data_IF_344190685705
#
_entry.id   IF_344190685705
#
_cell.length_a   1.000
_cell.length_b   1.000
_cell.length_c   1.000
_cell.angle_alpha   90.00
_cell.angle_beta   90.00
_cell.angle_gamma   90.00
#
_symmetry.space_group_name_H-M   'P 1'
#
loop_
_entity.id
_entity.type
_entity.pdbx_description
1 polymer ?
#
# COMPACT_ATOMS: atom_id res chain seq x y z
N UNK A 1 -12.08 -67.97 -20.34
CA UNK A 1 -11.31 -68.22 -21.39
C UNK A 1 -10.41 -67.10 -21.51
N UNK A 2 -9.13 -66.78 -21.21
CA UNK A 2 -8.23 -67.82 -21.49
C UNK A 2 -6.75 -67.66 -20.62
N UNK A 3 -6.15 -67.96 -19.59
CA UNK A 3 -4.68 -67.91 -19.15
C UNK A 3 -3.70 -68.07 -19.33
N UNK A 4 -2.64 -66.87 -19.48
CA UNK A 4 -1.23 -67.68 -19.76
C UNK A 4 -0.82 -67.14 -18.50
N UNK A 5 0.43 -68.88 -18.44
CA UNK A 5 0.91 -68.70 -17.21
C UNK A 5 2.24 -68.64 -18.05
N UNK A 6 3.27 -68.14 -17.08
CA UNK A 6 4.60 -68.39 -17.43
C UNK A 6 5.59 -68.68 -15.56
N UNK A 7 5.87 -69.38 -15.49
CA UNK A 7 7.21 -69.85 -14.51
C UNK A 7 8.38 -69.77 -14.36
N UNK A 8 8.82 -69.23 -13.46
CA UNK A 8 10.80 -70.02 -13.19
C UNK A 8 10.50 -69.17 -11.89
N UNK A 9 10.77 -69.86 -10.38
CA UNK A 9 11.61 -70.51 -9.85
C UNK A 9 12.91 -70.00 -9.65
N UNK A 10 12.57 -69.53 -8.30
CA UNK A 10 13.48 -69.97 -7.01
C UNK A 10 15.27 -69.22 -7.23
N UNK A 11 15.74 -68.21 -6.11
CA UNK A 11 16.85 -68.66 -4.83
C UNK A 11 16.51 -67.66 -4.12
N UNK A 12 16.54 -68.67 -2.83
CA UNK A 12 17.10 -68.09 -1.32
C UNK A 12 18.45 -67.48 -1.34
N UNK A 13 18.76 -66.67 -0.33
CA UNK A 13 19.39 -67.05 1.22
C UNK A 13 18.80 -65.62 1.95
N UNK A 14 18.51 -65.99 2.90
CA UNK A 14 19.12 -66.12 4.61
C UNK A 14 19.72 -65.06 4.94
N UNK A 15 19.58 -64.04 5.68
CA UNK A 15 20.30 -63.54 6.77
C UNK A 15 19.59 -62.89 7.96
N UNK A 16 19.62 -63.35 8.94
CA UNK A 16 19.38 -62.82 10.46
C UNK A 16 18.65 -61.45 10.80
N UNK A 17 17.29 -61.94 11.23
CA UNK A 17 16.35 -60.76 12.25
C UNK A 17 17.28 -60.56 13.44
N UNK A 18 18.06 -59.50 13.18
CA UNK A 18 18.54 -58.60 14.88
C UNK A 18 17.93 -58.49 15.68
N UNK A 19 17.07 -58.63 16.48
CA UNK A 19 17.06 -57.95 17.50
C UNK A 19 17.39 -56.71 18.07
N UNK A 20 17.10 -55.74 17.48
CA UNK A 20 17.86 -54.67 18.44
C UNK A 20 16.76 -54.13 19.58
N UNK A 21 16.66 -54.34 20.62
CA UNK A 21 16.81 -54.24 22.05
C UNK A 21 16.86 -52.50 21.94
N UNK A 22 15.49 -51.48 21.80
CA UNK A 22 15.70 -50.51 22.22
C UNK A 22 15.01 -50.20 23.88
N UNK A 23 16.06 -49.69 24.31
CA UNK A 23 15.62 -49.41 25.91
C UNK A 23 14.67 -48.55 26.02
N UNK A 24 13.45 -48.30 26.86
CA UNK A 24 12.82 -47.49 27.16
C UNK A 24 12.85 -46.15 27.35
N UNK A 25 12.74 -45.24 26.34
CA UNK A 25 12.98 -44.04 26.73
C UNK A 25 12.73 -43.04 28.04
N UNK A 26 12.80 -42.54 28.87
CA UNK A 26 12.76 -42.08 30.05
C UNK A 26 12.20 -40.81 29.51
N UNK A 27 11.08 -40.27 29.91
CA UNK A 27 9.91 -39.37 29.98
C UNK A 27 11.04 -37.79 29.86
N UNK A 28 10.45 -37.04 29.05
CA UNK A 28 11.24 -35.96 28.96
C UNK A 28 10.81 -35.13 29.90
N UNK A 29 11.30 -34.36 30.59
CA UNK A 29 11.45 -33.48 31.88
C UNK A 29 9.88 -32.42 31.49
N UNK A 30 9.27 -32.00 32.28
CA UNK A 30 7.93 -31.16 31.61
C UNK A 30 8.70 -30.01 31.52
N UNK A 31 8.27 -29.66 30.25
CA UNK A 31 8.38 -27.62 29.94
C UNK A 31 7.71 -26.91 30.89
N UNK A 32 8.29 -26.46 32.03
CA UNK A 32 7.77 -25.21 32.65
C UNK A 32 7.13 -24.09 31.85
N UNK A 33 6.32 -24.01 31.47
CA UNK A 33 5.63 -22.63 31.03
C UNK A 33 6.24 -21.61 31.94
N UNK A 34 7.31 -20.57 31.05
CA UNK A 34 7.36 -19.35 31.69
C UNK A 34 6.27 -18.64 31.83
N UNK A 35 5.96 -17.98 32.78
CA UNK A 35 4.81 -16.74 32.71
C UNK A 35 5.37 -16.17 31.23
N UNK A 36 4.14 -15.76 30.64
CA UNK A 36 4.51 -14.49 29.89
C UNK A 36 4.43 -13.63 30.37
N UNK A 37 5.47 -12.69 30.28
CA UNK A 37 5.83 -11.51 30.53
C UNK A 37 4.86 -10.76 29.50
N UNK A 38 3.83 -10.04 30.14
CA UNK A 38 2.97 -8.63 29.19
C UNK A 38 3.55 -8.15 28.37
N UNK A 39 3.35 -8.46 26.98
CA UNK A 39 3.31 -7.85 25.60
C UNK A 39 3.54 -6.25 26.26
N UNK A 40 4.93 -5.83 26.01
CA UNK A 40 4.61 -4.52 26.07
C UNK A 40 4.38 -3.85 24.60
N UNK A 41 2.73 -3.13 25.08
CA UNK A 41 2.41 -2.61 24.01
C UNK A 41 3.17 -1.68 23.21
N UNK A 42 3.11 -2.25 22.07
CA UNK A 42 3.74 -1.50 20.71
C UNK A 42 3.57 -0.08 20.90
N UNK A 43 4.67 0.45 20.67
CA UNK A 43 4.56 2.30 20.99
C UNK A 43 3.51 2.33 19.52
N UNK A 44 2.52 2.98 20.24
CA UNK A 44 1.70 3.53 19.45
C UNK A 44 2.20 3.91 17.92
N UNK A 45 2.42 3.38 16.70
CA UNK A 45 2.60 4.10 15.24
C UNK A 45 2.45 5.17 15.15
N UNK A 46 3.64 6.14 14.88
CA UNK A 46 3.66 7.67 15.03
C UNK A 46 3.25 7.80 13.44
N UNK A 47 2.10 8.14 13.37
CA UNK A 47 1.93 8.73 12.07
C UNK A 47 1.48 10.37 11.79
N UNK A 48 1.85 11.00 10.58
CA UNK A 48 0.87 12.37 10.03
C UNK A 48 -0.60 11.95 9.66
N UNK A 49 -1.53 12.67 10.17
CA UNK A 49 -2.50 12.70 9.55
C UNK A 49 -2.82 14.18 8.51
N UNK A 50 -3.09 13.94 7.44
CA UNK A 50 -3.36 15.38 6.44
C UNK A 50 -4.37 15.26 5.93
N UNK A 51 -5.16 16.51 6.36
CA UNK A 51 -6.66 16.31 5.69
C UNK A 51 -6.61 17.42 4.89
N UNK A 52 -6.55 17.70 3.62
CA UNK A 52 -6.36 19.09 2.60
C UNK A 52 -7.36 19.41 1.45
N UNK A 53 -7.40 20.11 1.18
CA UNK A 53 -8.38 20.84 0.13
C UNK A 53 -7.04 21.52 -1.28
N UNK A 54 -6.84 21.46 -1.97
CA UNK A 54 -5.92 21.87 -3.32
C UNK A 54 -6.70 22.03 -4.19
N UNK A 55 -6.94 23.73 -4.97
CA UNK A 55 -5.62 24.28 -5.00
C UNK A 55 -6.32 25.03 -3.63
N UNK A 56 -4.95 25.82 -2.93
CA UNK A 56 -5.19 26.88 -1.85
C UNK A 56 -5.20 28.07 -2.81
N UNK A 57 -5.53 29.30 -2.56
CA UNK A 57 -5.44 30.43 -2.75
C UNK A 57 -4.41 30.59 -3.09
N UNK A 58 -3.85 31.37 -4.15
CA UNK A 58 -2.90 31.68 -5.42
C UNK A 58 -1.88 32.57 -3.98
N UNK A 59 -0.70 31.47 -4.14
CA UNK A 59 0.63 31.92 -2.79
C UNK A 59 1.73 32.27 -4.14
N UNK A 60 1.83 33.14 -5.24
CA UNK A 60 2.55 33.81 -5.93
C UNK A 60 4.34 33.10 -5.17
N UNK A 61 4.75 32.20 -5.88
CA UNK A 61 6.26 31.76 -5.74
C UNK A 61 6.23 30.75 -3.89
N UNK A 62 5.39 30.71 -3.85
CA UNK A 62 5.33 29.81 -2.20
C UNK A 62 4.67 28.62 -2.05
N UNK A 63 4.78 27.44 -1.38
CA UNK A 63 4.57 25.83 -1.10
C UNK A 63 3.32 26.06 -0.54
N UNK A 64 2.00 25.63 -0.87
CA UNK A 64 1.02 25.79 -0.10
C UNK A 64 1.32 25.20 1.67
N UNK A 65 1.04 25.64 2.30
CA UNK A 65 1.33 25.83 3.93
C UNK A 65 0.54 24.32 4.10
N UNK A 66 -0.51 23.99 3.67
CA UNK A 66 -1.47 23.21 3.99
C UNK A 66 -0.63 21.74 3.92
N UNK A 67 0.70 21.55 3.36
CA UNK A 67 1.32 20.61 3.59
C UNK A 67 2.84 20.35 3.93
N UNK A 68 2.93 22.02 4.93
CA UNK A 68 3.88 21.70 6.15
C UNK A 68 3.79 20.72 6.67
N UNK A 69 2.60 19.94 7.29
CA UNK A 69 2.70 19.18 7.85
C UNK A 69 3.23 17.94 7.55
N UNK A 70 3.80 17.92 6.43
CA UNK A 70 4.34 16.61 5.71
C UNK A 70 5.67 16.24 6.13
N UNK A 71 6.22 15.11 7.04
CA UNK A 71 7.68 14.87 7.14
C UNK A 71 7.89 13.94 6.72
N UNK A 72 9.35 13.87 6.07
CA UNK A 72 9.99 12.74 5.53
C UNK A 72 9.98 11.74 6.64
N UNK A 73 10.07 10.34 6.35
CA UNK A 73 10.29 9.08 6.73
C UNK A 73 9.02 9.11 8.06
N UNK A 74 8.32 9.65 8.16
CA UNK A 74 7.02 9.44 9.16
C UNK A 74 5.63 9.04 8.31
N UNK A 75 5.41 8.26 8.42
CA UNK A 75 4.20 7.72 8.42
C UNK A 75 3.27 8.57 8.14
N UNK A 76 2.45 8.68 7.02
CA UNK A 76 1.23 9.90 6.49
C UNK A 76 0.28 9.36 6.26
N UNK A 77 -0.36 9.44 7.11
CA UNK A 77 -2.30 9.31 6.51
C UNK A 77 -2.52 10.70 5.57
N UNK A 78 -2.87 10.31 4.34
CA UNK A 78 -3.07 11.73 3.41
C UNK A 78 -4.61 11.54 3.02
N UNK A 79 -5.19 12.41 2.67
CA UNK A 79 -7.00 12.38 2.68
C UNK A 79 -6.75 13.90 1.82
N UNK A 80 -6.41 14.02 0.17
CA UNK A 80 -6.47 15.14 -0.46
C UNK A 80 -7.53 15.29 -1.23
N UNK A 81 -8.22 16.52 -1.36
CA UNK A 81 -9.50 16.76 -1.89
C UNK A 81 -8.75 17.97 -3.24
N UNK A 82 -9.11 17.39 -4.50
CA UNK A 82 -8.48 18.33 -5.77
C UNK A 82 -9.38 18.39 -6.47
N UNK A 83 -9.84 20.34 -6.25
CA UNK A 83 -10.88 20.87 -6.78
C UNK A 83 -10.16 21.59 -8.22
N UNK A 84 -11.07 21.72 -9.17
CA UNK A 84 -10.57 22.46 -10.62
C UNK A 84 -9.55 23.85 -10.09
N UNK A 85 -8.94 24.04 -10.93
CA UNK A 85 -8.58 23.58 -12.53
C UNK A 85 -7.34 22.07 -11.89
N UNK A 86 -7.48 21.98 -10.57
CA UNK A 86 -6.19 21.09 -10.20
C UNK A 86 -6.89 19.66 -11.11
N UNK A 87 -5.98 19.10 -11.99
CA UNK A 87 -5.97 17.61 -12.91
C UNK A 87 -5.10 16.99 -12.39
N UNK A 88 -5.10 15.57 -11.53
CA UNK A 88 -4.20 14.88 -11.56
C UNK A 88 -3.80 14.45 -12.82
N UNK A 89 -2.33 13.86 -13.17
CA UNK A 89 -1.83 12.80 -13.81
C UNK A 89 -1.77 11.84 -13.06
N UNK A 90 -2.21 10.74 -13.51
CA UNK A 90 -2.35 9.13 -13.76
C UNK A 90 -1.42 8.19 -14.37
N UNK A 91 -0.93 7.31 -13.68
CA UNK A 91 0.20 6.42 -14.60
C UNK A 91 -1.13 5.03 -14.99
N UNK A 92 -0.91 5.08 -15.86
CA UNK A 92 -1.85 3.92 -16.69
C UNK A 92 -1.58 2.33 -15.95
N UNK A 93 -2.14 1.63 -16.32
CA UNK A 93 -1.65 0.16 -16.68
C UNK A 93 -0.57 -0.12 -17.66
N UNK A 94 -0.56 0.30 -18.71
CA UNK A 94 0.66 0.03 -19.59
C UNK A 94 2.07 0.60 -18.95
N UNK A 95 2.03 1.78 -18.06
CA UNK A 95 3.24 2.64 -17.64
C UNK A 95 2.94 4.05 -18.73
N UNK A 96 2.46 4.75 -19.30
CA UNK A 96 2.29 5.67 -19.70
C UNK A 96 1.18 6.46 -18.86
N UNK A 97 1.63 7.75 -19.01
CA UNK A 97 1.24 9.12 -18.09
C UNK A 97 0.09 9.95 -19.25
N UNK A 98 -1.10 9.96 -18.45
CA UNK A 98 -2.01 11.11 -18.91
C UNK A 98 -2.56 11.43 -17.97
N UNK A 99 -3.23 12.72 -18.40
CA UNK A 99 -3.76 13.67 -17.45
C UNK A 99 -5.78 13.14 -17.32
N UNK A 100 -5.79 13.24 -16.14
CA UNK A 100 -7.50 12.68 -15.60
C UNK A 100 -8.82 13.30 -16.09
N UNK A 101 -8.59 13.44 -17.23
CA UNK A 101 -9.66 14.26 -17.94
C UNK A 101 -10.98 13.88 -17.61
N UNK A 102 -11.81 12.81 -17.85
CA UNK A 102 -12.95 12.28 -17.80
C UNK A 102 -12.57 11.70 -15.86
N UNK A 103 -14.16 11.65 -15.91
CA UNK A 103 -14.62 11.32 -14.53
C UNK A 103 -16.06 10.69 -14.69
N UNK A 104 -15.78 9.08 -14.32
CA UNK A 104 -17.21 8.77 -14.16
C UNK A 104 -17.86 8.09 -13.29
N UNK A 105 -17.07 8.78 -11.92
CA UNK A 105 -17.10 8.84 -10.63
C UNK A 105 -16.73 7.46 -9.81
N UNK A 106 -16.52 7.81 -8.73
CA UNK A 106 -15.81 6.10 -8.52
C UNK A 106 -14.41 6.18 -8.22
N UNK A 107 -13.84 5.22 -7.91
CA UNK A 107 -12.41 4.79 -7.86
C UNK A 107 -11.42 4.39 -9.57
N UNK A 108 -10.94 5.32 -9.10
CA UNK A 108 -9.39 5.36 -10.19
C UNK A 108 -8.63 3.78 -10.16
N UNK A 109 -8.34 3.11 -11.59
CA UNK A 109 -6.98 2.55 -11.63
C UNK A 109 -6.04 3.25 -11.97
N UNK A 110 -4.88 3.77 -10.92
CA UNK A 110 -3.98 4.55 -11.57
C UNK A 110 -2.53 3.52 -10.80
N UNK A 111 -1.47 3.48 -11.19
CA UNK A 111 -0.27 2.65 -10.70
C UNK A 111 0.56 3.95 -10.06
N UNK A 112 0.82 5.38 -9.74
CA UNK A 112 0.88 6.37 -9.50
C UNK A 112 -0.12 7.52 -9.86
N UNK A 113 -0.01 8.87 -9.10
CA UNK A 113 -0.82 9.96 -9.31
C UNK A 113 0.27 11.04 -8.77
N UNK A 114 0.19 11.79 -9.89
CA UNK A 114 1.02 13.33 -9.98
C UNK A 114 0.56 14.17 -10.02
N UNK A 115 1.09 15.39 -8.94
CA UNK A 115 0.39 16.13 -8.51
C UNK A 115 0.82 17.27 -8.83
N UNK A 116 0.47 18.90 -9.29
CA UNK A 116 0.61 20.04 -9.60
C UNK A 116 0.03 20.76 -8.58
N UNK A 117 1.00 21.44 -7.31
CA UNK A 117 0.47 21.55 -6.49
C UNK A 117 0.05 23.17 -6.18
N UNK A 118 -0.07 23.42 -7.75
CA UNK A 118 0.18 24.89 -8.34
C UNK A 118 0.72 26.09 -7.72
N UNK A 119 1.45 25.82 -6.64
CA UNK A 119 2.84 26.62 -6.73
C UNK A 119 4.10 26.56 -7.36
N UNK A 120 5.04 27.61 -7.51
CA UNK A 120 6.16 27.65 -7.92
C UNK A 120 6.99 26.18 -7.87
N UNK A 121 6.69 24.89 -8.34
CA UNK A 121 7.71 23.79 -7.85
C UNK A 121 7.59 23.37 -6.32
N UNK A 122 6.43 22.89 -6.48
CA UNK A 122 5.96 21.33 -5.34
C UNK A 122 5.37 20.53 -5.94
N UNK A 123 5.63 19.18 -5.79
CA UNK A 123 4.86 18.47 -6.39
C UNK A 123 4.59 17.33 -5.41
N UNK A 124 3.66 16.68 -5.82
CA UNK A 124 3.03 15.94 -5.32
C UNK A 124 3.36 13.94 -6.29
N UNK A 125 3.97 13.07 -6.15
CA UNK A 125 3.95 12.18 -6.83
C UNK A 125 3.59 10.73 -5.60
N UNK A 126 2.37 10.56 -5.56
CA UNK A 126 2.05 9.14 -4.76
C UNK A 126 2.31 7.75 -5.89
N UNK A 127 2.49 6.88 -5.53
CA UNK A 127 2.51 5.59 -5.83
C UNK A 127 1.74 4.98 -4.94
N UNK A 128 0.39 4.19 -5.74
CA UNK A 128 -0.39 3.88 -4.98
C UNK A 128 -0.56 1.89 -4.52
N UNK A 129 0.59 1.64 -5.24
CA UNK A 129 0.70 0.04 -4.89
C UNK A 129 -0.49 -0.95 -5.07
N UNK A 130 -0.11 -1.91 -4.89
CA UNK A 130 -0.89 -3.18 -5.35
C UNK A 130 -2.55 -3.06 -4.51
N UNK A 131 -3.78 -2.96 -4.62
CA UNK A 131 -5.07 -3.11 -3.92
C UNK A 131 -5.25 -3.75 -2.77
N UNK A 132 -4.49 -4.90 -3.33
CA UNK A 132 -4.26 -6.41 -1.92
C UNK A 132 -3.32 -5.80 -1.32
N UNK A 133 -2.10 -5.12 -1.43
CA UNK A 133 -1.26 -4.84 -0.45
C UNK A 133 -1.29 -3.51 0.66
N UNK A 134 -2.02 -2.69 -0.24
CA UNK A 134 -2.27 -0.96 0.05
C UNK A 134 -3.51 -0.47 -0.22
N UNK A 135 -4.59 -1.58 0.69
CA UNK A 135 -6.23 -0.96 0.25
C UNK A 135 -6.76 0.75 0.69
N UNK A 136 -5.72 0.99 1.65
CA UNK A 136 -5.90 2.62 2.08
C UNK A 136 -5.52 3.27 0.79
N UNK A 137 -4.85 2.88 -0.28
CA UNK A 137 -3.76 3.92 -1.47
C UNK A 137 -4.67 3.78 -2.85
N UNK A 138 -5.74 5.37 -2.96
CA UNK A 138 -6.50 4.80 -4.10
C UNK A 138 -6.75 6.07 -4.51
N UNK A 139 -6.88 6.54 -5.67
CA UNK A 139 -7.18 8.24 -6.51
C UNK A 139 -8.56 7.48 -6.77
N UNK A 140 -9.51 8.49 -6.70
CA UNK A 140 -11.41 8.92 -6.89
C UNK A 140 -11.73 9.70 -7.43
N UNK A 141 -12.48 9.73 -8.45
CA UNK A 141 -13.42 10.95 -8.70
C UNK A 141 -14.51 11.11 -8.18
N UNK A 142 -14.88 11.93 -7.02
CA UNK A 142 -15.96 12.30 -6.81
C UNK A 142 -17.26 13.32 -7.32
N UNK A 143 -18.70 13.86 -7.51
CA UNK A 143 -19.09 14.38 -7.28
C UNK A 143 -19.10 15.64 -6.34
N UNK A 144 -19.56 16.65 -6.73
CA UNK A 144 -19.68 18.08 -5.92
C UNK A 144 -21.05 18.61 -6.88
N UNK A 145 -22.17 18.88 -6.66
CA UNK A 145 -23.00 19.60 -7.08
C UNK A 145 -22.83 21.48 -6.71
N UNK A 146 -21.42 21.67 -6.04
CA UNK A 146 -20.86 22.78 -6.13
C UNK A 146 -20.52 23.75 -6.65
N UNK A 147 -19.63 22.72 -7.58
CA UNK A 147 -18.67 22.75 -8.78
C UNK A 147 -19.23 22.73 -10.13
N UNK A 148 -20.57 22.49 -10.33
CA UNK A 148 -21.41 22.10 -11.48
C UNK A 148 -21.06 23.19 -12.32
N UNK A 149 -20.69 23.69 -13.32
CA UNK A 149 -20.54 24.27 -14.72
C UNK A 149 -21.35 23.59 -15.98
N UNK A 150 -21.28 24.43 -16.84
CA UNK A 150 -22.07 24.09 -17.91
C UNK A 150 -20.98 23.27 -19.00
N UNK A 151 -19.65 23.43 -18.61
CA UNK A 151 -18.72 22.53 -19.03
C UNK A 151 -18.23 21.33 -18.25
N UNK A 152 -18.59 21.38 -17.21
CA UNK A 152 -18.31 19.71 -16.11
C UNK A 152 -19.27 19.85 -15.08
N UNK A 153 -19.51 18.12 -14.74
CA UNK A 153 -20.32 17.70 -14.36
C UNK A 153 -19.90 18.47 -12.93
N UNK A 154 -19.08 19.11 -12.55
CA UNK A 154 -18.88 19.33 -10.78
C UNK A 154 -18.16 17.98 -10.67
N UNK A 155 -16.95 17.54 -11.05
CA UNK A 155 -16.16 16.35 -11.15
C UNK A 155 -14.85 17.13 -9.70
N UNK A 156 -14.78 16.70 -8.67
CA UNK A 156 -13.37 16.87 -7.80
C UNK A 156 -12.77 15.30 -7.52
N UNK A 157 -11.24 15.45 -7.85
CA UNK A 157 -10.45 14.06 -7.41
C UNK A 157 -10.42 14.11 -5.75
N UNK A 158 -10.11 13.05 -5.17
CA UNK A 158 -9.71 12.56 -4.18
C UNK A 158 -8.43 11.33 -4.27
N UNK A 159 -7.15 11.51 -3.80
CA UNK A 159 -6.23 11.34 -2.99
C UNK A 159 -6.21 10.75 -1.69
N UNK A 160 -6.30 9.40 -1.47
CA UNK A 160 -6.27 8.80 -0.14
C UNK A 160 -5.46 7.61 -0.23
N UNK A 161 -4.47 7.27 0.98
CA UNK A 161 -3.48 6.45 1.63
C UNK A 161 -3.06 7.05 2.68
N UNK A 162 -2.15 5.45 2.77
CA UNK A 162 -1.40 5.81 4.10
C UNK A 162 -0.08 5.64 2.99
N UNK A 163 0.86 6.77 3.54
CA UNK A 163 2.37 6.71 2.63
C UNK A 163 3.93 6.76 3.49
N UNK A 164 5.13 6.42 3.02
CA UNK A 164 6.32 7.25 3.52
C UNK A 164 6.76 8.25 2.25
N UNK A 165 6.78 9.33 2.67
CA UNK A 165 7.07 10.50 1.96
C UNK A 165 8.33 10.41 2.26
N UNK A 166 9.03 10.94 0.74
CA UNK A 166 10.72 11.56 0.95
C UNK A 166 10.41 12.68 0.56
N UNK A 167 11.53 13.59 0.40
CA UNK A 167 11.20 14.73 -0.63
C UNK A 167 12.66 14.62 -1.21
N UNK A 168 12.34 15.18 -2.40
CA UNK A 168 13.42 15.00 -3.39
C UNK A 168 13.71 16.51 -3.84
N UNK A 169 14.96 17.27 -3.75
CA UNK A 169 14.99 18.58 -3.92
C UNK A 169 15.14 18.56 -5.19
N UNK A 170 14.57 19.22 -6.27
CA UNK A 170 14.70 19.76 -7.79
C UNK A 170 15.28 21.06 -7.31
N UNK A 171 15.96 21.36 -8.97
CA UNK A 171 16.67 23.09 -8.72
C UNK A 171 16.26 24.05 -8.52
N UNK A 172 14.39 23.98 -8.57
CA UNK A 172 13.57 24.96 -8.38
C UNK A 172 12.48 24.43 -7.32
N UNK A 173 12.62 23.22 -7.39
CA UNK A 173 11.12 22.65 -6.83
C UNK A 173 11.18 21.57 -5.34
N UNK A 174 10.51 21.53 -4.73
CA UNK A 174 10.22 20.29 -3.40
C UNK A 174 9.43 19.08 -3.95
N UNK A 175 9.07 18.39 -4.63
CA UNK A 175 8.78 16.80 -4.72
C UNK A 175 8.56 15.96 -3.65
N UNK A 176 7.32 15.56 -3.11
CA UNK A 176 7.27 14.83 -2.03
C UNK A 176 6.80 13.45 -3.26
N UNK A 177 7.72 12.23 -2.80
CA UNK A 177 7.47 11.28 -3.47
C UNK A 177 7.22 10.48 -2.35
N UNK A 178 5.71 9.72 -2.36
CA UNK A 178 4.84 9.30 -1.49
C UNK A 178 4.78 7.79 -1.70
N UNK A 179 5.61 6.82 -0.82
CA UNK A 179 5.93 5.25 -1.36
C UNK A 179 4.18 5.10 -0.58
N UNK A 180 3.36 3.53 -0.90
CA UNK A 180 2.63 3.81 -0.19
C UNK A 180 2.85 2.32 0.83
N UNK A 181 2.44 2.57 2.32
CA UNK A 181 2.50 2.02 3.25
C UNK A 181 1.04 0.79 3.62
N UNK A 182 1.43 -0.40 3.55
CA UNK A 182 -0.04 -1.19 4.57
C UNK A 182 -0.57 -0.36 5.39
N UNK A 183 -2.18 -0.29 5.63
CA UNK A 183 -3.04 0.59 6.11
C UNK A 183 -2.85 0.67 7.42
N UNK A 184 -2.09 -0.49 8.18
CA UNK A 184 -1.73 -0.66 9.81
C UNK A 184 -0.89 0.02 10.08
N UNK A 185 0.13 0.90 8.96
CA UNK A 185 1.20 1.57 9.26
C UNK A 185 0.94 3.21 9.67
N UNK A 186 -0.87 3.14 9.72
CA UNK A 186 -1.12 4.59 9.94
C UNK A 186 -2.71 4.45 10.74
N UNK A 187 -2.10 3.34 11.60
CA UNK A 187 -3.42 2.62 12.40
C UNK A 187 -5.29 2.24 11.67
N UNK A 188 -5.20 2.00 10.31
CA UNK A 188 -6.47 1.66 9.57
C UNK A 188 -6.04 -0.05 9.68
N UNK A 189 -7.10 -0.67 10.55
CA UNK A 189 -7.20 -2.40 10.28
C UNK A 189 -6.27 -2.52 11.38
N UNK A 190 -6.97 -3.27 12.22
CA UNK A 190 -6.68 -4.54 12.87
C UNK A 190 -7.41 -5.95 12.64
#
# INVERSE_FOLDING_TARGET
MRRVFAVISAILPVVAVACVYAPEAASPPARTLAPLAPAEASPAARFVALTATLPHAPSEGLPPSVLDPIVEGTPLLLDLTLLPPLTPSIRQTDGTYALAESCDFGVVEAGAVSLPTGSYHMLINAELGAPAANPASLLSCEYDPGLMTEGSPGAKWRLRGCFLPQSVSIPTATLWALNPLPASACGIGN
#
